data_IF_546306275368
#
_entry.id   IF_546306275368
#
_cell.length_a   1.000
_cell.length_b   1.000
_cell.length_c   1.000
_cell.angle_alpha   90.00
_cell.angle_beta   90.00
_cell.angle_gamma   90.00
#
_symmetry.space_group_name_H-M   'P 1'
#
loop_
_entity.id
_entity.type
_entity.pdbx_description
1 polymer ?
#
# COMPACT_ATOMS: atom_id res chain seq x y z
N UNK A 1 35.68 2.47 -11.11
CA UNK A 1 34.43 3.38 -11.13
C UNK A 1 33.33 3.01 -12.00
N UNK A 2 32.14 2.43 -11.53
CA UNK A 2 31.31 1.95 -12.26
C UNK A 2 30.73 3.52 -13.71
N UNK A 3 30.55 3.08 -14.39
CA UNK A 3 30.45 4.26 -15.66
C UNK A 3 28.57 4.88 -15.06
N UNK A 4 28.78 6.22 -15.07
CA UNK A 4 27.47 6.65 -14.86
C UNK A 4 26.85 7.12 -16.20
N UNK A 5 25.31 7.31 -16.07
CA UNK A 5 24.80 7.57 -17.05
C UNK A 5 24.44 9.42 -17.23
N UNK A 6 24.28 10.21 -18.46
CA UNK A 6 24.13 12.15 -18.13
C UNK A 6 23.03 12.34 -16.99
N UNK A 7 22.73 11.52 -16.34
CA UNK A 7 21.59 11.72 -14.99
C UNK A 7 22.84 11.89 -13.74
N UNK A 8 23.96 11.16 -13.42
CA UNK A 8 24.21 10.42 -12.44
C UNK A 8 24.25 9.07 -12.09
N UNK A 9 23.40 8.84 -12.64
CA UNK A 9 22.87 6.94 -12.26
C UNK A 9 24.08 5.81 -12.99
N UNK A 10 24.18 5.15 -12.36
CA UNK A 10 24.67 4.03 -12.85
C UNK A 10 24.05 3.50 -14.55
N UNK A 11 25.10 3.34 -15.24
CA UNK A 11 24.57 3.28 -16.75
C UNK A 11 23.64 2.49 -17.36
N UNK A 12 23.32 1.19 -16.01
CA UNK A 12 22.34 0.17 -16.64
C UNK A 12 21.11 0.15 -15.85
N UNK A 13 20.82 1.49 -15.01
CA UNK A 13 19.90 2.40 -14.27
C UNK A 13 18.46 2.66 -15.27
N UNK A 14 17.61 2.77 -15.06
CA UNK A 14 16.70 3.10 -16.63
C UNK A 14 15.83 4.07 -15.13
N UNK A 15 15.56 5.59 -15.91
CA UNK A 15 14.69 5.92 -15.11
C UNK A 15 13.19 5.66 -15.68
N UNK A 16 12.38 5.68 -15.06
CA UNK A 16 11.10 4.89 -14.91
C UNK A 16 9.69 5.81 -14.62
N UNK A 17 8.26 5.78 -14.76
CA UNK A 17 7.13 6.60 -13.99
C UNK A 17 6.93 5.44 -12.86
N UNK A 18 6.60 5.99 -11.83
CA UNK A 18 6.29 4.98 -11.16
C UNK A 18 5.05 4.41 -11.65
N UNK A 19 4.21 4.46 -12.32
CA UNK A 19 2.96 3.79 -12.92
C UNK A 19 3.64 2.71 -14.36
N UNK A 20 4.07 2.87 -14.57
CA UNK A 20 4.97 1.87 -15.33
C UNK A 20 5.38 0.44 -14.61
N UNK A 21 5.75 0.66 -13.76
CA UNK A 21 6.65 0.02 -12.61
C UNK A 21 5.79 -0.53 -11.26
N UNK A 22 4.64 0.05 -11.12
CA UNK A 22 3.98 -0.67 -9.52
C UNK A 22 2.36 -0.77 -10.42
N UNK A 23 1.67 -1.94 -9.57
CA UNK A 23 0.28 -1.91 -10.03
C UNK A 23 -0.31 -0.85 -8.59
N UNK A 24 -1.35 -0.35 -8.97
CA UNK A 24 -2.30 0.05 -8.16
C UNK A 24 -3.18 -0.63 -7.38
N UNK A 25 -3.40 -1.24 -6.37
CA UNK A 25 -4.43 -2.50 -6.24
C UNK A 25 -5.81 -1.45 -5.80
N UNK A 26 -6.78 -1.97 -6.68
CA UNK A 26 -8.37 -1.39 -6.19
C UNK A 26 -9.04 -2.56 -5.61
N UNK A 27 -10.09 -2.09 -4.62
CA UNK A 27 -11.30 -3.04 -4.04
C UNK A 27 -11.85 -4.03 -4.81
N UNK A 28 -11.34 -4.93 -4.92
CA UNK A 28 -12.47 -6.11 -5.60
C UNK A 28 -14.26 -5.38 -6.09
N UNK A 29 -14.76 -5.50 -7.22
CA UNK A 29 -15.99 -5.59 -7.45
C UNK A 29 -17.39 -6.19 -6.60
N UNK A 30 -16.93 -6.92 -6.46
CA UNK A 30 -17.45 -8.42 -5.73
C UNK A 30 -16.97 -8.12 -4.22
N UNK A 31 -16.43 -7.46 -3.67
CA UNK A 31 -15.98 -7.51 -2.24
C UNK A 31 -16.67 -6.84 -1.46
N UNK A 32 -17.93 -7.03 -0.93
CA UNK A 32 -19.18 -5.86 -0.28
C UNK A 32 -18.67 -6.00 0.97
N UNK A 33 -18.54 -5.09 1.93
CA UNK A 33 -18.22 -4.95 2.99
C UNK A 33 -19.57 -5.40 4.14
N UNK A 34 -20.49 -5.04 3.33
CA UNK A 34 -21.91 -5.23 4.38
C UNK A 34 -22.45 -6.68 4.36
N UNK A 35 -21.60 -7.64 3.44
CA UNK A 35 -21.52 -8.84 3.92
C UNK A 35 -21.08 -9.51 5.08
N UNK A 36 -20.25 -8.65 5.74
CA UNK A 36 -19.96 -8.87 6.74
C UNK A 36 -19.74 -8.21 7.81
N UNK A 37 -20.12 -8.78 9.10
CA UNK A 37 -20.31 -7.93 10.45
C UNK A 37 -18.87 -6.84 10.59
N UNK A 38 -17.58 -7.52 10.67
CA UNK A 38 -16.62 -7.05 10.92
C UNK A 38 -15.36 -7.13 9.80
N UNK A 39 -14.65 -6.32 9.72
CA UNK A 39 -13.57 -6.85 8.61
C UNK A 39 -12.00 -6.01 9.68
N UNK A 40 -10.90 -6.69 9.12
CA UNK A 40 -9.57 -6.57 9.40
C UNK A 40 -9.55 -5.08 9.05
N UNK A 41 -9.25 -4.27 10.07
CA UNK A 41 -8.75 -2.72 9.43
C UNK A 41 -7.30 -2.41 10.56
N UNK A 42 -6.56 -1.64 9.40
CA UNK A 42 -5.42 -0.98 10.04
C UNK A 42 -5.70 0.84 10.14
N UNK A 43 -5.70 1.02 11.59
CA UNK A 43 -6.06 2.29 12.16
C UNK A 43 -4.72 3.44 11.79
N UNK A 44 -4.31 4.35 11.44
CA UNK A 44 -3.39 5.77 10.87
C UNK A 44 -2.18 5.31 12.31
N UNK A 45 -2.88 5.14 13.69
CA UNK A 45 -2.37 4.89 14.80
C UNK A 45 -1.26 3.47 14.71
N UNK A 46 -1.78 2.19 13.99
CA UNK A 46 -0.59 1.54 13.93
C UNK A 46 -0.22 0.93 13.06
N UNK A 47 -0.29 2.40 12.35
CA UNK A 47 0.81 2.73 10.86
C UNK A 47 2.07 2.21 11.57
N UNK A 48 3.21 1.72 11.52
CA UNK A 48 4.48 1.82 12.22
C UNK A 48 5.52 2.87 11.79
N UNK A 49 6.04 3.82 12.33
CA UNK A 49 7.29 4.54 12.16
C UNK A 49 8.39 4.06 12.09
N UNK A 50 8.96 4.12 11.31
CA UNK A 50 10.75 3.87 10.61
C UNK A 50 10.81 2.30 10.43
N UNK A 51 8.99 1.57 10.12
CA UNK A 51 9.48 0.11 10.32
C UNK A 51 8.72 -0.43 8.45
N UNK A 52 9.15 -1.38 7.92
CA UNK A 52 8.47 -1.61 6.48
C UNK A 52 7.32 -2.59 6.51
N UNK A 53 7.37 -3.28 7.45
CA UNK A 53 6.27 -4.34 8.28
C UNK A 53 5.54 -4.69 9.27
N UNK A 54 4.23 -4.39 9.04
CA UNK A 54 3.53 -4.61 10.51
C UNK A 54 2.25 -5.76 9.85
N UNK A 55 2.26 -6.34 11.29
CA UNK A 55 1.35 -7.47 11.85
C UNK A 55 -0.05 -6.85 12.51
N UNK A 56 -0.20 -6.02 12.58
CA UNK A 56 -0.79 -5.21 13.92
C UNK A 56 -1.91 -5.02 12.82
N UNK A 57 -3.45 -5.01 12.88
CA UNK A 57 -4.81 -4.93 12.62
C UNK A 57 -6.04 -5.05 13.93
N UNK A 58 -7.25 -4.22 13.80
CA UNK A 58 -7.94 -4.54 14.51
C UNK A 58 -9.56 -5.20 13.62
N UNK A 59 -10.26 -5.96 14.27
CA UNK A 59 -11.58 -6.09 14.41
C UNK A 59 -12.08 -4.64 14.09
N UNK A 60 -12.64 -4.50 12.85
CA UNK A 60 -13.85 -3.40 12.86
C UNK A 60 -14.69 -3.33 12.73
N UNK A 61 -15.97 -3.24 13.41
CA UNK A 61 -17.50 -3.19 12.27
C UNK A 61 -17.46 -2.44 11.57
N UNK A 62 -18.22 -3.47 10.37
CA UNK A 62 -18.05 -2.51 8.87
C UNK A 62 -18.93 -1.15 8.96
N UNK A 63 -20.29 -1.34 9.67
CA UNK A 63 -21.42 -0.19 9.88
C UNK A 63 -20.08 1.27 10.86
N UNK A 64 -19.28 0.77 10.92
CA UNK A 64 -18.54 1.83 11.82
C UNK A 64 -17.31 2.56 10.99
N UNK A 65 -17.22 2.21 9.79
CA UNK A 65 -16.10 2.05 8.75
C UNK A 65 -16.41 3.54 7.83
N UNK A 66 -15.97 5.30 8.09
CA UNK A 66 -16.44 5.91 7.33
C UNK A 66 -15.56 6.04 6.47
N UNK A 67 -14.34 5.57 6.10
CA UNK A 67 -13.17 5.44 5.27
C UNK A 67 -12.27 4.38 5.38
N UNK A 68 -11.71 4.21 3.84
CA UNK A 68 -10.38 3.42 4.12
C UNK A 68 -9.85 3.34 2.85
N UNK A 69 -8.64 2.56 2.29
CA UNK A 69 -7.89 2.05 1.45
C UNK A 69 -7.77 0.92 1.42
N UNK A 70 -8.30 0.07 0.05
CA UNK A 70 -8.55 -1.20 0.34
C UNK A 70 -6.90 -1.64 0.02
N UNK A 71 -6.16 -2.87 0.43
CA UNK A 71 -5.04 -3.11 0.26
C UNK A 71 -4.50 -4.92 0.36
N UNK A 72 -3.58 -5.67 -0.18
CA UNK A 72 -3.75 -6.65 0.03
C UNK A 72 -2.12 -6.76 0.57
N UNK A 73 -1.91 -8.03 1.17
CA UNK A 73 -0.60 -8.72 1.48
C UNK A 73 0.50 -8.63 0.24
N UNK A 74 1.54 -7.62 0.89
CA UNK A 74 2.57 -7.07 -0.33
C UNK A 74 2.50 -5.65 -1.01
N UNK A 75 1.54 -4.85 -0.49
CA UNK A 75 1.19 -3.44 -0.99
C UNK A 75 1.89 -2.83 0.31
N UNK A 76 2.63 -1.91 -0.99
CA UNK A 76 3.57 -1.00 0.22
C UNK A 76 2.27 0.67 0.28
N UNK A 77 2.04 0.41 1.15
CA UNK A 77 0.99 1.86 2.06
C UNK A 77 2.50 3.22 2.26
N UNK A 78 1.75 4.06 1.60
CA UNK A 78 2.45 5.28 1.69
C UNK A 78 1.39 6.21 2.09
N UNK A 79 2.02 6.35 3.23
CA UNK A 79 0.78 8.08 4.07
C UNK A 79 1.03 9.51 2.66
N UNK A 80 0.25 10.21 2.35
CA UNK A 80 0.02 11.62 1.77
C UNK A 80 0.38 12.80 2.72
#
# INVERSE_FOLDING_TARGET
MSKTNSMGLPEHWQMVRFGEVATFTKKPRDLRYSDYHEVPFVPMSLIPIATLFSKNFIHKPTDTISSGTYFELGDILLAK
#
